data_IF_868424177672
#
_entry.id   IF_868424177672
#
_cell.length_a   1.000
_cell.length_b   1.000
_cell.length_c   1.000
_cell.angle_alpha   90.00
_cell.angle_beta   90.00
_cell.angle_gamma   90.00
#
_symmetry.space_group_name_H-M   'P 1'
#
loop_
_entity.id
_entity.type
_entity.pdbx_description
1 polymer ?
#
# COMPACT_ATOMS: atom_id res chain seq x y z
N UNK A 1 -43.39 -19.67 10.22
CA UNK A 1 -42.17 -19.27 9.08
C UNK A 1 -41.02 -18.95 9.45
N UNK A 2 -40.35 -18.86 10.36
CA UNK A 2 -39.06 -18.55 11.22
C UNK A 2 -38.45 -20.24 11.14
N UNK A 3 -39.49 -21.18 12.00
CA UNK A 3 -38.75 -22.79 11.73
C UNK A 3 -38.15 -23.26 10.99
N UNK A 4 -39.22 -22.99 9.47
CA UNK A 4 -39.07 -23.17 8.16
C UNK A 4 -37.97 -22.82 7.68
N UNK A 5 -37.25 -21.30 7.81
CA UNK A 5 -35.85 -20.62 7.26
C UNK A 5 -34.62 -21.35 7.91
N UNK A 6 -34.71 -21.67 9.48
CA UNK A 6 -33.87 -22.21 9.88
C UNK A 6 -33.34 -23.94 9.55
N UNK A 7 -34.42 -24.49 9.29
CA UNK A 7 -34.58 -26.22 8.99
C UNK A 7 -33.73 -26.01 7.84
N UNK A 8 -33.95 -25.12 6.78
CA UNK A 8 -33.54 -24.78 5.50
C UNK A 8 -31.83 -24.40 5.33
N UNK A 9 -31.49 -23.67 6.53
CA UNK A 9 -29.95 -23.65 6.75
C UNK A 9 -29.10 -24.60 6.95
N UNK A 10 -29.45 -25.37 8.05
CA UNK A 10 -28.76 -26.32 8.93
C UNK A 10 -28.87 -27.44 7.40
N UNK A 11 -30.04 -27.47 6.62
CA UNK A 11 -30.03 -28.74 5.53
C UNK A 11 -28.93 -28.11 4.20
N UNK A 12 -28.70 -26.94 4.01
CA UNK A 12 -27.57 -26.47 3.41
C UNK A 12 -26.08 -26.49 4.26
N UNK A 13 -25.89 -26.56 5.51
CA UNK A 13 -25.11 -26.99 6.16
C UNK A 13 -24.68 -28.12 6.03
N UNK A 14 -25.45 -28.93 6.58
CA UNK A 14 -25.23 -30.21 6.10
C UNK A 14 -24.91 -30.93 4.91
N UNK A 15 -25.53 -30.46 4.23
CA UNK A 15 -25.50 -30.60 2.71
C UNK A 15 -23.95 -30.52 2.07
N UNK A 16 -23.56 -28.99 2.60
CA UNK A 16 -22.26 -28.81 2.40
C UNK A 16 -20.84 -29.91 3.18
N UNK A 17 -21.26 -29.71 4.36
CA UNK A 17 -20.84 -31.16 5.37
C UNK A 17 -20.35 -32.13 4.60
N UNK A 18 -21.55 -32.70 4.08
CA UNK A 18 -21.26 -34.18 3.57
C UNK A 18 -20.90 -34.34 2.69
N UNK A 19 -20.88 -33.11 1.26
CA UNK A 19 -20.21 -32.82 0.33
C UNK A 19 -18.52 -32.76 0.57
N UNK A 20 -18.43 -32.04 1.74
CA UNK A 20 -16.76 -31.81 1.74
C UNK A 20 -16.29 -33.76 2.14
N UNK A 21 -17.07 -34.30 2.94
CA UNK A 21 -16.80 -35.83 3.31
C UNK A 21 -16.18 -37.11 2.21
N UNK A 22 -16.42 -36.18 0.62
CA UNK A 22 -16.71 -37.07 -0.67
C UNK A 22 -15.44 -36.33 -1.61
N UNK A 23 -14.32 -35.85 -1.55
CA UNK A 23 -13.84 -36.13 -2.59
C UNK A 23 -12.25 -36.33 -1.98
N UNK A 24 -11.24 -37.37 -1.68
CA UNK A 24 -10.21 -38.05 -1.59
C UNK A 24 -9.85 -38.16 -2.96
N UNK A 25 -9.66 -37.75 -3.94
CA UNK A 25 -8.74 -38.07 -5.18
C UNK A 25 -7.57 -38.49 -5.18
N UNK A 26 -6.99 -39.46 -5.76
CA UNK A 26 -5.89 -40.24 -5.49
C UNK A 26 -4.50 -38.77 -5.76
N UNK A 27 -4.72 -37.24 -6.14
CA UNK A 27 -3.63 -36.77 -6.65
C UNK A 27 -3.85 -35.76 -5.88
N UNK A 28 -3.13 -35.32 -4.56
CA UNK A 28 -3.24 -34.66 -3.00
C UNK A 28 -3.59 -33.24 -3.70
N UNK A 29 -4.33 -32.41 -4.27
CA UNK A 29 -4.66 -31.23 -4.10
C UNK A 29 -5.56 -30.79 -3.96
N UNK A 30 -5.77 -29.93 -3.11
CA UNK A 30 -6.84 -29.90 -2.23
C UNK A 30 -8.11 -28.76 -2.94
N UNK A 31 -8.46 -29.78 -4.06
CA UNK A 31 -9.68 -29.19 -5.05
C UNK A 31 -10.41 -28.15 -4.54
N UNK A 32 -11.47 -28.72 -3.58
CA UNK A 32 -12.00 -27.70 -2.41
C UNK A 32 -11.93 -27.02 -1.95
N UNK A 33 -10.67 -26.75 -0.97
CA UNK A 33 -9.97 -25.36 -0.97
C UNK A 33 -9.34 -23.95 -2.10
N UNK A 34 -9.29 -25.03 -3.17
CA UNK A 34 -9.08 -23.89 -4.50
C UNK A 34 -10.16 -23.44 -4.84
N UNK A 35 -11.14 -24.19 -5.23
CA UNK A 35 -12.35 -23.64 -5.63
C UNK A 35 -13.35 -22.46 -4.64
N UNK A 36 -13.02 -22.56 -3.24
CA UNK A 36 -13.27 -21.66 -2.28
C UNK A 36 -12.64 -20.59 -2.59
N UNK A 37 -11.20 -20.84 -3.04
CA UNK A 37 -10.13 -19.61 -3.29
C UNK A 37 -10.50 -18.48 -3.98
N UNK A 38 -10.87 -19.75 -5.52
CA UNK A 38 -11.28 -19.16 -6.47
C UNK A 38 -12.31 -17.90 -6.59
N UNK A 39 -13.17 -18.57 -5.67
CA UNK A 39 -14.68 -17.79 -5.01
C UNK A 39 -14.40 -16.99 -4.45
N UNK A 40 -13.35 -16.63 -3.40
CA UNK A 40 -13.75 -15.20 -2.43
C UNK A 40 -12.52 -14.41 -3.44
N UNK A 41 -11.74 -14.78 -4.28
CA UNK A 41 -11.14 -14.23 -5.05
C UNK A 41 -11.64 -13.49 -5.99
N UNK A 42 -12.75 -14.12 -6.73
CA UNK A 42 -13.78 -13.64 -7.88
C UNK A 42 -12.83 -13.56 -9.07
N UNK A 43 -12.10 -15.08 -9.14
CA UNK A 43 -10.90 -15.38 -10.12
C UNK A 43 -9.74 -15.75 -9.70
N UNK A 44 -8.78 -16.44 -10.59
CA UNK A 44 -7.73 -16.72 -10.00
C UNK A 44 -6.91 -15.64 -9.24
N UNK A 45 -6.65 -15.71 -7.88
CA UNK A 45 -5.50 -14.61 -7.72
C UNK A 45 -4.06 -14.02 -7.56
N UNK A 46 -3.38 -15.45 -8.55
CA UNK A 46 -2.20 -15.45 -8.31
C UNK A 46 -1.75 -14.50 -10.34
N UNK A 47 -2.77 -14.64 -11.16
CA UNK A 47 -2.88 -13.56 -12.05
C UNK A 47 -2.44 -12.06 -12.01
N UNK A 48 -1.05 -12.37 -12.66
CA UNK A 48 -0.45 -10.86 -12.53
C UNK A 48 -0.74 -9.91 -13.26
N UNK A 49 -1.30 -9.01 -12.99
CA UNK A 49 -1.66 -7.46 -13.70
C UNK A 49 -0.49 -6.93 -14.38
N UNK A 50 -1.11 -6.54 -15.82
CA UNK A 50 0.29 -6.39 -16.95
C UNK A 50 0.80 -5.03 -16.56
N UNK A 51 -0.33 -3.95 -15.55
CA UNK A 51 -0.08 -2.85 -15.61
C UNK A 51 0.92 -2.49 -14.29
N UNK A 52 0.38 -3.33 -13.24
CA UNK A 52 1.12 -2.86 -12.17
C UNK A 52 2.09 -4.23 -11.70
N UNK A 53 2.01 -5.25 -12.41
CA UNK A 53 2.99 -6.44 -11.98
C UNK A 53 2.91 -6.32 -11.04
N UNK A 54 1.60 -6.49 -10.15
CA UNK A 54 1.16 -7.13 -8.83
C UNK A 54 -0.19 -8.13 -9.21
N UNK A 55 0.17 -9.15 -8.18
CA UNK A 55 -1.80 -10.28 -7.95
C UNK A 55 -2.54 -9.56 -6.96
N UNK A 56 -3.40 -10.62 -7.21
CA UNK A 56 -4.30 -9.92 -6.07
C UNK A 56 -4.12 -10.26 -4.82
N UNK A 57 -3.26 -10.76 -4.43
CA UNK A 57 -2.56 -11.63 -3.49
C UNK A 57 -1.61 -10.15 -2.93
N UNK A 58 -0.80 -10.16 -3.68
CA UNK A 58 0.20 -9.27 -3.02
C UNK A 58 -0.83 -7.80 -2.93
N UNK A 59 -1.47 -7.11 -3.61
CA UNK A 59 -2.25 -6.13 -3.20
C UNK A 59 -3.10 -6.42 -1.79
N UNK A 60 -3.61 -7.56 -1.92
CA UNK A 60 -4.26 -7.81 -0.57
C UNK A 60 -3.59 -7.86 0.50
N UNK A 61 -2.13 -8.48 0.43
CA UNK A 61 -0.78 -7.95 1.74
C UNK A 61 -0.38 -6.38 2.11
N UNK A 62 -0.56 -6.23 1.07
CA UNK A 62 0.17 -4.58 0.97
C UNK A 62 -0.93 -3.68 1.67
N UNK A 63 -2.39 -3.82 1.54
CA UNK A 63 -3.36 -3.12 1.74
C UNK A 63 -3.88 -3.80 3.31
N UNK A 64 -4.00 -5.25 3.40
CA UNK A 64 -3.55 -5.70 4.98
C UNK A 64 -2.58 -5.17 6.01
N UNK A 65 -1.76 -5.19 5.51
CA UNK A 65 0.16 -4.78 6.51
C UNK A 65 -0.29 -3.33 6.66
N UNK A 66 -0.49 -2.17 5.51
CA UNK A 66 -1.08 -0.69 5.43
C UNK A 66 -2.09 -0.70 6.53
N UNK A 67 -2.79 -1.14 6.73
CA UNK A 67 -3.93 -1.04 7.58
C UNK A 67 -4.00 -0.53 9.15
N UNK A 68 -2.73 -1.11 9.92
CA UNK A 68 -2.22 -0.46 11.13
C UNK A 68 -1.59 1.03 10.81
N UNK A 69 -0.80 0.81 9.91
CA UNK A 69 0.03 2.24 9.88
C UNK A 69 -0.90 3.39 9.20
N UNK A 70 -2.16 3.54 8.61
CA UNK A 70 -2.99 4.14 8.36
C UNK A 70 -3.52 4.67 9.32
N UNK A 71 -3.58 3.45 10.30
CA UNK A 71 -5.09 4.05 11.83
C UNK A 71 -4.39 4.92 12.75
N UNK A 72 -3.14 4.77 12.65
CA UNK A 72 -1.57 6.10 13.37
C UNK A 72 -1.42 6.89 12.83
N UNK A 73 -1.86 7.18 11.40
CA UNK A 73 -1.16 7.89 10.36
C UNK A 73 -0.61 9.61 10.68
N UNK A 74 -0.89 10.39 11.43
CA UNK A 74 -0.51 11.34 12.03
C UNK A 74 0.97 10.66 12.66
N UNK A 75 0.89 10.26 13.74
CA UNK A 75 2.31 9.80 14.56
C UNK A 75 3.35 8.75 13.49
N UNK A 76 2.98 8.07 13.00
CA UNK A 76 3.63 7.15 11.84
C UNK A 76 3.84 8.12 10.32
N UNK A 77 3.55 9.10 10.50
CA UNK A 77 3.88 9.83 8.83
C UNK A 77 4.73 10.98 9.82
N UNK A 78 4.48 11.42 10.55
CA UNK A 78 5.79 12.33 11.62
C UNK A 78 6.66 11.68 12.06
N UNK A 79 7.05 10.13 12.36
CA UNK A 79 7.78 9.56 12.46
C UNK A 79 8.55 8.99 11.36
N UNK A 80 7.89 8.64 10.04
CA UNK A 80 8.45 8.82 8.60
C UNK A 80 9.17 9.93 8.57
N UNK A 81 8.77 11.34 8.20
CA UNK A 81 9.83 12.05 8.09
C UNK A 81 10.59 12.50 9.08
N UNK A 82 10.90 12.35 10.29
CA UNK A 82 11.85 12.60 11.12
C UNK A 82 12.34 11.76 11.26
N UNK A 83 12.50 10.79 10.48
CA UNK A 83 14.01 9.06 10.04
C UNK A 83 14.53 9.43 9.10
N UNK A 84 13.43 10.29 7.74
CA UNK A 84 14.00 11.05 6.65
C UNK A 84 15.17 12.00 6.63
N UNK A 85 14.66 13.07 7.90
CA UNK A 85 15.36 13.93 7.83
C UNK A 85 16.56 13.51 8.75
N UNK A 86 16.34 13.01 9.40
CA UNK A 86 17.41 11.86 10.26
C UNK A 86 18.33 11.56 9.23
N UNK A 87 18.03 10.79 8.37
CA UNK A 87 18.90 10.03 7.10
C UNK A 87 19.41 10.37 6.55
N UNK A 88 18.96 11.59 5.75
CA UNK A 88 18.83 12.57 4.79
C UNK A 88 18.83 14.35 4.75
N UNK A 89 20.02 14.65 5.95
CA UNK A 89 19.50 15.84 6.73
C UNK A 89 19.32 17.39 5.69
N UNK A 90 19.59 16.90 4.11
CA UNK A 90 19.62 18.24 2.96
C UNK A 90 18.60 18.17 2.75
N UNK A 91 17.60 17.16 3.22
CA UNK A 91 15.75 16.92 2.36
C UNK A 91 15.05 18.05 3.40
N UNK A 92 15.26 18.29 4.80
CA UNK A 92 14.72 19.35 5.73
C UNK A 92 14.69 20.86 5.12
N UNK A 93 16.08 21.29 4.08
CA UNK A 93 15.17 22.31 3.51
C UNK A 93 14.11 22.94 2.43
N UNK A 94 13.55 21.21 2.18
CA UNK A 94 12.26 21.78 1.49
C UNK A 94 10.91 21.83 2.22
N UNK A 95 11.53 21.76 3.91
CA UNK A 95 10.56 21.76 4.68
C UNK A 95 10.69 23.25 5.44
N UNK A 96 10.61 24.25 5.22
CA UNK A 96 11.45 25.42 5.72
C UNK A 96 10.24 25.99 7.39
N UNK A 97 8.90 25.37 7.31
CA UNK A 97 8.12 25.75 7.77
C UNK A 97 8.53 24.64 9.94
N UNK A 98 9.63 23.87 9.69
CA UNK A 98 9.99 23.50 10.78
C UNK A 98 11.84 23.52 11.01
N UNK A 99 12.19 24.06 9.87
CA UNK A 99 13.86 24.74 10.13
C UNK A 99 14.13 24.44 10.95
N UNK A 100 13.85 25.58 11.97
CA UNK A 100 14.26 25.83 12.87
C UNK A 100 13.33 24.90 14.19
N UNK A 101 12.83 24.21 14.26
CA UNK A 101 11.72 23.60 14.88
C UNK A 101 12.77 21.93 15.66
N UNK A 102 13.08 21.98 16.66
CA UNK A 102 13.56 20.46 17.64
C UNK A 102 12.39 19.39 16.87
N UNK A 103 12.98 17.92 16.40
CA UNK A 103 12.53 17.01 15.19
C UNK A 103 11.40 16.09 16.72
N UNK A 104 11.17 16.14 18.30
CA UNK A 104 9.94 15.94 18.97
C UNK A 104 9.10 16.97 18.88
N UNK A 105 9.04 18.32 18.73
CA UNK A 105 8.33 19.27 18.55
C UNK A 105 7.54 19.50 17.48
N UNK A 106 7.97 18.58 15.97
CA UNK A 106 7.79 19.26 14.83
C UNK A 106 5.80 19.21 14.70
N UNK A 107 5.44 18.28 15.89
CA UNK A 107 3.57 18.15 15.49
C UNK A 107 3.08 19.12 15.89
N UNK A 108 3.70 20.36 16.82
CA UNK A 108 3.29 21.61 17.22
C UNK A 108 3.13 22.53 16.12
N UNK A 109 3.57 22.37 15.20
CA UNK A 109 3.77 23.32 14.04
C UNK A 109 2.41 22.71 13.11
N UNK A 110 1.37 23.41 12.70
CA UNK A 110 0.07 23.25 12.26
C UNK A 110 0.10 23.27 10.54
N UNK A 111 1.40 23.67 9.62
CA UNK A 111 1.50 23.59 8.70
C UNK A 111 2.13 22.32 8.41
N UNK A 112 3.21 21.70 9.36
CA UNK A 112 4.01 20.20 9.10
C UNK A 112 2.48 19.18 9.41
N UNK A 113 1.91 19.42 10.65
CA UNK A 113 0.76 18.12 10.67
C UNK A 113 0.17 18.24 9.33
N UNK A 114 -0.26 19.40 8.80
CA UNK A 114 -1.26 19.41 7.68
C UNK A 114 -0.38 18.78 6.61
N UNK A 115 0.87 18.97 6.33
CA UNK A 115 1.69 18.62 5.41
C UNK A 115 2.00 16.71 5.97
N UNK A 116 2.14 16.38 6.78
CA UNK A 116 1.51 14.88 7.32
C UNK A 116 0.52 14.32 6.92
N UNK A 117 -0.14 14.76 7.25
CA UNK A 117 -1.77 14.40 6.94
C UNK A 117 -2.32 14.15 5.52
N UNK A 118 -2.08 14.99 4.44
CA UNK A 118 -1.78 15.21 3.00
C UNK A 118 -0.73 13.98 2.33
N UNK A 119 0.36 13.50 3.33
CA UNK A 119 1.35 12.69 2.76
C UNK A 119 0.40 11.50 2.97
N UNK A 120 0.36 11.22 4.54
CA UNK A 120 -0.78 10.01 4.96
C UNK A 120 -1.58 9.69 3.99
N UNK A 121 -2.65 10.53 4.02
CA UNK A 121 -3.66 10.40 3.10
C UNK A 121 -3.10 10.11 1.80
N UNK A 122 -2.59 10.64 0.86
CA UNK A 122 -2.09 10.29 -0.56
C UNK A 122 -1.57 8.78 -0.61
N UNK A 123 -0.65 8.49 0.04
CA UNK A 123 -0.40 7.12 0.44
C UNK A 123 -1.78 5.98 0.74
N UNK A 124 -2.45 6.31 1.42
CA UNK A 124 -3.59 5.85 1.55
C UNK A 124 -4.35 5.13 0.58
N UNK A 125 -5.00 6.53 -0.28
CA UNK A 125 -5.87 6.76 -1.41
C UNK A 125 -4.66 5.32 -2.34
N UNK A 126 -3.36 5.77 -2.96
CA UNK A 126 -2.90 4.63 -3.22
C UNK A 126 -2.47 3.88 -3.02
N UNK A 127 -2.70 2.76 -1.83
CA UNK A 127 -2.52 1.88 -1.51
C UNK A 127 -4.52 1.22 -1.55
N UNK A 128 -5.48 1.16 -1.13
CA UNK A 128 -6.74 1.05 -1.34
C UNK A 128 -7.04 1.09 -2.91
N UNK A 129 -6.39 1.96 -3.42
CA UNK A 129 -7.22 1.85 -5.03
C UNK A 129 -5.79 1.16 -5.85
N UNK A 130 -4.97 -0.25 -5.37
CA UNK A 130 -3.89 -0.64 -5.51
C UNK A 130 -4.56 -1.99 -7.07
N UNK A 131 -6.21 -2.15 -6.67
CA UNK A 131 -6.81 -2.95 -7.46
C UNK A 131 -6.95 -2.36 -8.42
N UNK A 132 -7.11 -1.08 -9.07
CA UNK A 132 -7.02 -0.40 -9.92
C UNK A 132 -5.68 0.17 -10.80
N UNK A 133 -4.60 -0.15 -11.18
CA UNK A 133 -3.55 0.57 -11.53
C UNK A 133 -3.81 1.73 -12.58
N UNK A 134 -4.46 1.73 -13.30
CA UNK A 134 -4.14 2.91 -14.15
C UNK A 134 -5.11 4.10 -13.22
N UNK A 135 -5.97 4.31 -12.40
CA UNK A 135 -6.30 5.31 -11.46
C UNK A 135 -5.01 5.55 -10.77
N UNK A 136 -4.48 4.47 -10.04
CA UNK A 136 -3.34 4.58 -9.46
C UNK A 136 -1.56 5.56 -10.26
N UNK A 137 -1.68 5.03 -11.48
CA UNK A 137 -0.92 5.22 -12.16
C UNK A 137 -1.30 6.83 -12.56
N UNK A 138 -1.98 7.41 -12.53
CA UNK A 138 -2.77 9.08 -12.92
C UNK A 138 -2.12 9.44 -11.61
N UNK A 139 -2.70 8.95 -10.53
CA UNK A 139 -2.67 9.60 -8.77
C UNK A 139 -0.67 10.19 -8.94
N UNK A 140 0.02 9.24 -9.28
CA UNK A 140 1.56 9.13 -9.08
C UNK A 140 2.20 9.89 -10.68
N UNK A 141 1.36 10.38 -11.62
CA UNK A 141 1.92 11.13 -12.36
C UNK A 141 1.04 12.69 -11.98
N UNK A 142 0.46 12.96 -11.46
CA UNK A 142 0.11 14.14 -10.87
C UNK A 142 0.50 14.20 -9.60
N UNK A 143 1.06 13.21 -9.00
CA UNK A 143 2.28 13.90 -7.91
C UNK A 143 3.81 14.06 -8.36
N UNK A 144 4.00 13.33 -8.96
CA UNK A 144 5.55 13.78 -9.91
C UNK A 144 5.37 15.47 -10.61
N UNK A 145 3.97 15.52 -11.17
CA UNK A 145 4.35 17.11 -11.92
C UNK A 145 4.30 18.00 -10.59
N UNK A 146 3.24 17.81 -9.46
CA UNK A 146 3.09 18.67 -8.47
C UNK A 146 4.86 19.25 -7.90
N UNK A 147 5.61 17.63 -7.50
CA UNK A 147 7.29 17.69 -6.99
C UNK A 147 8.13 18.21 -7.55
N UNK A 148 7.45 18.26 -8.92
CA UNK A 148 8.53 18.70 -9.68
C UNK A 148 8.24 20.24 -10.65
N UNK A 149 7.66 20.55 -9.90
CA UNK A 149 7.00 22.25 -9.71
C UNK A 149 7.93 22.80 -8.42
N UNK A 150 8.31 21.98 -7.57
CA UNK A 150 9.01 22.36 -6.21
C UNK A 150 10.57 21.92 -6.64
N UNK A 151 11.24 21.50 -7.69
CA UNK A 151 12.66 21.25 -7.71
C UNK A 151 12.77 20.12 -6.94
N UNK A 152 11.94 19.38 -6.63
CA UNK A 152 12.76 17.66 -6.01
C UNK A 152 12.80 16.83 -6.87
N UNK A 153 14.22 16.42 -6.84
CA UNK A 153 14.41 15.14 -7.75
C UNK A 153 14.36 13.81 -7.45
N UNK A 154 14.47 13.42 -8.38
CA UNK A 154 13.89 11.42 -8.32
C UNK A 154 14.95 11.10 -7.50
N UNK A 155 16.50 11.34 -6.98
CA UNK A 155 16.92 11.10 -5.75
C UNK A 155 16.26 11.72 -4.70
N UNK A 156 15.78 12.63 -4.20
CA UNK A 156 14.96 12.78 -2.69
C UNK A 156 13.84 11.77 -2.77
N UNK A 157 13.40 11.13 -3.75
CA UNK A 157 12.28 10.02 -3.79
C UNK A 157 12.86 8.37 -3.15
N UNK A 158 14.27 8.77 -4.00
CA UNK A 158 15.08 7.63 -3.43
C UNK A 158 15.65 7.00 -2.15
N UNK A 159 16.01 8.21 -1.94
CA UNK A 159 16.47 8.56 -0.40
C UNK A 159 14.72 8.10 0.65
N UNK A 160 13.98 8.86 0.77
CA UNK A 160 12.67 8.42 0.70
C UNK A 160 12.54 6.92 1.10
N UNK A 161 12.51 6.07 -0.52
CA UNK A 161 12.28 4.93 -0.86
C UNK A 161 12.96 3.87 0.71
N UNK A 162 14.07 4.33 0.70
CA UNK A 162 15.13 3.82 2.03
C UNK A 162 14.24 3.82 3.23
N UNK A 163 14.25 4.87 3.44
CA UNK A 163 13.70 5.22 4.92
C UNK A 163 12.15 3.78 4.84
N UNK A 164 11.29 4.60 4.01
CA UNK A 164 10.28 3.57 4.06
C UNK A 164 10.27 2.39 3.87
N UNK A 165 11.10 1.32 3.20
CA UNK A 165 11.13 -0.04 3.31
C UNK A 165 12.36 -0.31 4.53
N UNK A 166 13.32 0.50 5.29
CA UNK A 166 13.32 0.32 6.46
C UNK A 166 12.57 0.43 7.96
N UNK A 167 11.42 1.20 7.43
CA UNK A 167 9.87 1.38 8.50
C UNK A 167 9.46 0.49 9.05
N UNK A 168 9.38 -0.25 7.42
CA UNK A 168 8.68 -1.08 6.74
C UNK A 168 8.90 -2.60 7.47
N UNK A 169 10.36 -2.60 7.25
CA UNK A 169 11.24 -4.14 8.12
C UNK A 169 11.03 -4.03 9.72
N UNK A 170 11.08 -2.77 10.29
CA UNK A 170 11.25 -2.37 11.67
C UNK A 170 9.70 -2.43 12.60
N UNK A 171 8.95 -1.71 11.62
CA UNK A 171 7.64 -1.12 12.36
C UNK A 171 6.45 -2.63 12.15
N UNK A 172 6.24 -3.00 11.18
CA UNK A 172 5.51 -3.69 11.03
C UNK A 172 6.24 -5.09 10.60
N UNK A 173 6.93 -5.89 10.76
CA UNK A 173 7.94 -6.82 10.99
C UNK A 173 7.08 -7.83 10.13
N UNK A 174 7.69 -7.03 8.62
CA UNK A 174 6.57 -8.39 7.24
C UNK A 174 7.46 -9.07 7.33
N UNK A 175 6.76 -10.28 6.84
CA UNK A 175 7.43 -11.53 6.27
C UNK A 175 7.90 -10.80 4.47
N UNK A 176 8.90 -12.02 3.79
CA UNK A 176 9.65 -11.54 2.94
C UNK A 176 8.63 -11.67 1.78
N UNK A 177 7.29 -12.20 1.97
CA UNK A 177 6.45 -12.19 0.59
C UNK A 177 5.61 -10.95 0.68
N UNK A 178 5.11 -9.94 2.06
CA UNK A 178 4.79 -8.82 2.34
C UNK A 178 5.64 -7.39 1.41
N UNK A 179 7.03 -8.00 2.00
CA UNK A 179 7.97 -6.95 1.63
C UNK A 179 8.44 -7.00 -0.12
N UNK A 180 8.58 -8.47 -0.72
CA UNK A 180 8.28 -8.17 -1.71
C UNK A 180 6.77 -7.55 -2.64
N UNK A 181 5.76 -7.72 -1.96
CA UNK A 181 4.42 -7.18 -2.83
C UNK A 181 4.73 -5.73 -2.49
N UNK A 182 5.60 -4.95 -1.11
CA UNK A 182 5.25 -3.36 -1.32
C UNK A 182 6.42 -2.83 -1.67
N UNK A 183 7.71 -3.95 -2.36
CA UNK A 183 8.59 -3.40 -3.45
C UNK A 183 8.21 -3.29 -4.93
N UNK A 184 7.42 -4.29 -5.47
CA UNK A 184 6.68 -4.25 -6.23
C UNK A 184 5.85 -3.14 -6.30
N UNK A 185 5.00 -2.47 -5.72
CA UNK A 185 4.02 -1.60 -4.98
C UNK A 185 5.05 -0.01 -5.31
N UNK A 186 5.91 -0.32 -4.78
CA UNK A 186 6.71 1.20 -4.77
C UNK A 186 7.73 1.25 -6.23
N UNK A 187 7.79 0.25 -6.81
CA UNK A 187 8.25 0.52 -7.83
C UNK A 187 7.09 0.82 -8.83
N UNK A 188 6.37 0.20 -8.86
CA UNK A 188 5.21 0.67 -9.78
C UNK A 188 5.10 2.24 -9.64
N UNK A 189 4.50 2.60 -8.49
CA UNK A 189 4.64 4.28 -7.83
C UNK A 189 5.83 5.29 -8.41
N UNK A 190 7.09 4.37 -8.41
CA UNK A 190 8.26 5.51 -8.76
C UNK A 190 8.26 5.27 -10.20
N UNK A 191 8.16 4.31 -10.72
CA UNK A 191 7.84 4.65 -12.49
C UNK A 191 7.04 5.67 -12.66
N UNK A 192 5.37 5.49 -12.61
CA UNK A 192 4.69 6.38 -12.82
C UNK A 192 5.00 7.88 -12.31
N UNK A 193 5.43 7.84 -11.48
CA UNK A 193 5.92 8.85 -10.53
C UNK A 193 6.93 10.16 -11.67
N UNK A 194 8.27 9.62 -11.56
CA UNK A 194 9.38 9.55 -12.23
C UNK A 194 8.92 9.97 -14.20
N UNK A 195 7.43 9.85 -14.37
CA UNK A 195 7.03 9.95 -16.04
C UNK A 195 7.17 11.58 -16.45
N UNK A 196 6.46 12.37 -15.00
CA UNK A 196 6.27 13.54 -14.81
C UNK A 196 7.08 14.56 -14.12
N UNK A 197 7.94 13.90 -13.44
CA UNK A 197 8.77 14.81 -12.50
C UNK A 197 9.74 15.56 -13.31
N UNK A 198 10.25 15.09 -14.13
CA UNK A 198 11.55 15.49 -14.82
C UNK A 198 10.89 16.13 -16.00
N UNK A 199 9.23 16.13 -16.21
CA UNK A 199 8.86 17.25 -17.45
C UNK A 199 8.67 18.55 -17.04
N UNK A 200 8.48 18.81 -15.90
CA UNK A 200 8.07 20.06 -14.89
C UNK A 200 9.43 21.20 -15.18
N UNK A 201 10.39 20.49 -15.44
CA UNK A 201 11.91 20.47 -15.46
C UNK A 201 12.40 21.45 -16.98
N UNK A 202 11.84 20.58 -17.99
CA UNK A 202 12.06 20.71 -19.50
C UNK A 202 11.22 22.34 -19.62
N UNK A 203 10.12 22.17 -19.04
CA UNK A 203 9.02 22.98 -19.75
C UNK A 203 9.38 24.80 -19.70
N UNK A 204 10.17 25.10 -19.16
CA UNK A 204 10.99 26.36 -18.89
C UNK A 204 12.12 26.67 -19.61
#
# INVERSE_FOLDING_TARGET
>A
MILSRILSMLVVIIALAMFVKSDKTEDGKDTMGALLSYIWWGGDPDVVNEISGLTRREVYLVQKSWAPVNADKVNNGAELLRRFFTAFPASKEFFKMIKNVPDDQYLTNPQFKAHVINLMTSLNLAVENMNQPEIVAAMMNKLGESHGRRKIQEKNFLELKQVIVKMFIEVLKLDETTLGAWGKTVDFWYKHLFETLNKAEQTR
#
